data_IF_834707478587
#
_entry.id   IF_834707478587
#
_cell.length_a   1.000
_cell.length_b   1.000
_cell.length_c   1.000
_cell.angle_alpha   90.00
_cell.angle_beta   90.00
_cell.angle_gamma   90.00
#
_symmetry.space_group_name_H-M   'P 1'
#
loop_
_entity.id
_entity.type
_entity.pdbx_description
1 polymer ?
#
# COMPACT_ATOMS: atom_id res chain seq x y z
N UNK A 1 2.41 -6.98 -12.20
CA UNK A 1 1.27 -6.04 -11.93
C UNK A 1 0.80 -5.61 -11.16
N UNK A 2 0.10 -6.60 -9.79
CA UNK A 2 -0.07 -6.16 -8.61
C UNK A 2 0.25 -5.74 -7.72
N UNK A 3 1.81 -5.37 -7.82
CA UNK A 3 2.56 -4.69 -6.53
C UNK A 3 2.93 -3.60 -7.12
N UNK A 4 2.93 -3.12 -7.87
CA UNK A 4 2.99 -1.38 -8.59
C UNK A 4 0.92 -0.51 -8.67
N UNK A 5 -0.36 -2.10 -9.09
CA UNK A 5 -1.53 -1.41 -8.78
C UNK A 5 -1.49 -1.01 -7.52
N UNK A 6 -1.11 -2.02 -6.31
CA UNK A 6 -1.95 -2.03 -4.86
C UNK A 6 -0.89 -0.89 -4.11
N UNK A 7 0.17 -0.70 -4.92
CA UNK A 7 0.95 0.97 -4.13
C UNK A 7 0.09 1.99 -4.71
N UNK A 8 -0.51 1.95 -5.68
CA UNK A 8 -1.14 3.07 -6.59
C UNK A 8 -2.42 3.15 -5.90
N UNK A 9 -3.37 2.20 -5.54
CA UNK A 9 -4.30 2.03 -4.89
C UNK A 9 -4.51 3.11 -3.66
N UNK A 10 -2.89 2.01 -3.10
CA UNK A 10 -2.99 2.04 -1.46
C UNK A 10 -2.39 3.77 -1.17
N UNK A 11 -1.58 4.47 -2.64
CA UNK A 11 -1.90 6.13 -2.09
C UNK A 11 -2.67 6.94 -2.05
N UNK A 12 -3.75 6.20 -2.92
CA UNK A 12 -4.84 6.67 -3.64
C UNK A 12 -5.69 6.80 -2.06
N UNK A 13 -6.00 5.63 -2.17
CA UNK A 13 -7.02 5.96 -0.59
C UNK A 13 -6.26 6.43 0.79
N UNK A 14 -4.99 6.40 0.87
CA UNK A 14 -4.73 7.05 1.88
C UNK A 14 -4.70 8.43 1.55
N UNK A 15 -4.26 9.03 0.35
CA UNK A 15 -4.53 10.95 0.04
C UNK A 15 -6.02 10.97 0.36
N UNK A 16 -6.75 10.14 -0.05
CA UNK A 16 -8.38 10.57 0.10
C UNK A 16 -9.07 10.29 1.42
N UNK A 17 -8.40 9.10 2.32
CA UNK A 17 -8.71 9.37 3.77
C UNK A 17 -7.96 10.82 4.08
N UNK A 18 -6.93 10.92 4.17
CA UNK A 18 -6.11 12.32 4.58
C UNK A 18 -7.30 13.64 4.39
N UNK A 19 -7.61 13.43 2.91
CA UNK A 19 -8.69 14.74 2.31
C UNK A 19 -10.01 14.64 3.31
N UNK A 20 -10.34 13.57 3.47
CA UNK A 20 -11.67 13.27 4.50
C UNK A 20 -11.87 13.94 5.99
N UNK A 21 -10.59 13.09 6.66
CA UNK A 21 -9.92 14.10 8.01
C UNK A 21 -9.89 15.67 8.17
N UNK A 22 -9.22 15.89 6.82
CA UNK A 22 -9.03 17.66 6.68
C UNK A 22 -10.49 18.28 6.95
N UNK A 23 -11.49 17.77 6.38
CA UNK A 23 -12.66 18.20 5.53
C UNK A 23 -13.52 18.00 6.73
N UNK A 24 -13.23 16.51 7.73
CA UNK A 24 -13.97 16.40 9.04
C UNK A 24 -14.00 17.66 9.87
N UNK A 25 -12.14 17.68 10.09
CA UNK A 25 -11.69 18.64 11.33
C UNK A 25 -12.29 20.28 10.87
N UNK A 26 -12.89 20.56 9.12
CA UNK A 26 -12.64 21.78 9.22
C UNK A 26 -14.40 22.09 9.21
N UNK A 27 -15.34 21.30 9.27
CA UNK A 27 -17.02 20.80 9.40
C UNK A 27 -17.73 20.46 10.65
N UNK A 28 -16.47 20.07 11.59
CA UNK A 28 -16.47 19.47 12.76
C UNK A 28 -17.32 17.77 12.55
N UNK A 29 -17.15 17.28 11.90
CA UNK A 29 -18.21 15.67 11.20
C UNK A 29 -16.71 14.62 11.73
N UNK A 30 -17.38 14.49 12.85
CA UNK A 30 -16.67 13.38 13.13
C UNK A 30 -17.25 12.18 12.59
N UNK A 31 -17.77 12.08 11.81
CA UNK A 31 -18.20 10.61 10.47
C UNK A 31 -16.75 10.59 9.26
N UNK A 32 -16.84 12.32 9.12
CA UNK A 32 -15.97 12.06 8.08
C UNK A 32 -14.30 11.85 8.42
N UNK A 33 -14.19 12.03 9.73
CA UNK A 33 -12.80 11.94 10.24
C UNK A 33 -12.83 10.63 10.73
N UNK A 34 -13.91 9.56 11.08
CA UNK A 34 -13.56 8.37 11.28
C UNK A 34 -13.43 7.69 9.42
N UNK A 35 -14.13 8.28 8.67
CA UNK A 35 -14.18 7.55 7.38
C UNK A 35 -12.96 7.29 6.93
N UNK A 36 -12.25 8.83 6.86
CA UNK A 36 -10.78 9.45 6.70
C UNK A 36 -9.76 8.23 7.21
N UNK A 37 -9.74 8.07 8.12
CA UNK A 37 -8.87 7.42 9.48
C UNK A 37 -9.10 6.11 8.41
N UNK A 38 -10.29 4.84 8.60
CA UNK A 38 -10.44 4.43 7.85
C UNK A 38 -10.01 3.80 6.70
N UNK A 39 -10.43 4.71 5.82
CA UNK A 39 -9.25 4.74 3.74
C UNK A 39 -7.93 4.99 4.22
N UNK A 40 -7.72 5.76 4.72
CA UNK A 40 -5.93 5.96 5.33
C UNK A 40 -5.01 4.64 5.65
N UNK A 41 -5.69 3.74 6.62
CA UNK A 41 -5.23 2.96 6.93
C UNK A 41 -5.31 1.59 6.00
N UNK A 42 -6.91 1.46 5.13
CA UNK A 42 -6.42 0.43 4.72
C UNK A 42 -5.49 0.76 3.23
N UNK A 43 -5.05 2.39 2.45
CA UNK A 43 -4.04 2.80 1.60
C UNK A 43 -2.97 2.66 2.18
N UNK A 44 -2.46 2.37 3.33
CA UNK A 44 -1.12 2.08 4.23
C UNK A 44 -0.86 0.74 4.38
N UNK A 45 -1.85 0.06 4.17
CA UNK A 45 -2.39 -1.71 4.00
C UNK A 45 -1.78 -1.74 3.06
N UNK A 46 -2.65 -1.51 1.82
CA UNK A 46 -2.54 -1.58 0.25
C UNK A 46 -0.93 -1.74 0.00
N UNK A 47 -0.38 -0.27 0.58
CA UNK A 47 0.84 -0.31 0.20
C UNK A 47 1.93 -1.41 1.21
N UNK A 48 2.18 -1.56 2.38
CA UNK A 48 2.53 -2.50 2.49
C UNK A 48 2.40 -3.73 1.83
N UNK A 49 1.62 -4.47 1.37
CA UNK A 49 1.27 -5.47 0.42
C UNK A 49 1.79 -5.48 -0.36
N UNK A 50 2.00 -4.31 -1.39
CA UNK A 50 2.40 -3.91 -2.70
C UNK A 50 4.04 -4.30 -2.22
N UNK A 51 4.63 -3.50 -0.84
CA UNK A 51 6.09 -3.78 -0.89
C UNK A 51 6.45 -4.89 -0.69
N UNK A 52 5.53 -5.68 0.48
CA UNK A 52 5.89 -7.38 0.38
C UNK A 52 5.72 -8.56 -1.04
N UNK A 53 4.90 -7.88 -1.76
CA UNK A 53 4.83 -9.00 -3.18
C UNK A 53 6.28 -8.33 -4.15
N UNK A 54 6.71 -6.95 -3.75
CA UNK A 54 8.02 -6.70 -4.44
C UNK A 54 8.97 -7.44 -3.70
N UNK A 55 9.27 -7.37 -2.30
CA UNK A 55 10.44 -8.19 -1.49
C UNK A 55 10.09 -9.65 -1.77
N UNK A 56 8.99 -9.94 -2.28
CA UNK A 56 9.50 -11.84 -2.54
C UNK A 56 9.57 -11.88 -3.48
N UNK A 57 9.23 -11.27 -4.71
CA UNK A 57 9.54 -11.36 -6.20
C UNK A 57 11.44 -11.42 -6.38
N UNK A 58 11.30 -10.21 -5.66
CA UNK A 58 13.14 -10.31 -5.92
C UNK A 58 14.18 -11.03 -5.23
N UNK A 59 13.24 -11.50 -3.95
CA UNK A 59 13.90 -13.00 -3.00
C UNK A 59 13.90 -13.91 -3.86
N UNK A 60 12.66 -14.34 -4.15
CA UNK A 60 12.08 -15.59 -5.55
C UNK A 60 13.48 -15.21 -6.60
N UNK A 61 13.69 -13.92 -7.71
CA UNK A 61 14.53 -13.89 -8.40
C UNK A 61 16.04 -14.35 -8.15
N UNK A 62 16.64 -13.53 -6.60
CA UNK A 62 17.50 -14.47 -6.05
C UNK A 62 18.24 -15.39 -5.99
N UNK A 63 17.24 -15.94 -5.30
CA UNK A 63 17.32 -17.68 -5.32
C UNK A 63 17.65 -18.12 -6.71
N UNK A 64 16.88 -18.24 -7.70
CA UNK A 64 16.60 -18.69 -8.77
C UNK A 64 17.82 -18.43 -9.73
N UNK A 65 18.67 -16.91 -9.89
CA UNK A 65 20.11 -17.01 -10.00
C UNK A 65 21.28 -17.68 -9.16
N UNK A 66 21.24 -17.76 -7.73
CA UNK A 66 21.84 -18.51 -7.27
C UNK A 66 21.76 -20.24 -7.92
N UNK A 67 20.40 -20.93 -7.69
CA UNK A 67 20.32 -22.45 -8.19
C UNK A 67 20.53 -22.22 -9.46
N UNK A 68 21.28 -21.58 -10.67
CA UNK A 68 21.12 -21.73 -11.89
C UNK A 68 22.64 -21.30 -11.71
N UNK A 69 23.38 -20.39 -11.00
CA UNK A 69 24.64 -20.82 -10.65
C UNK A 69 25.46 -22.03 -10.10
N UNK A 70 24.43 -22.61 -9.54
CA UNK A 70 24.86 -23.44 -8.59
C UNK A 70 24.64 -25.10 -9.73
N UNK A 71 23.92 -25.05 -10.56
CA UNK A 71 24.20 -26.13 -11.07
C UNK A 71 24.78 -26.08 -12.77
N UNK A 72 25.84 -24.65 -12.92
CA UNK A 72 26.70 -24.54 -14.24
C UNK A 72 28.19 -24.74 -13.45
#
# INVERSE_FOLDING_TARGET
MGATTDKVKGAANEAMGKAKQGIGEATGSDKMKGEGAVQEIKGKGQKALGDAKDAAKEAADRAAASAKRAAD
#
